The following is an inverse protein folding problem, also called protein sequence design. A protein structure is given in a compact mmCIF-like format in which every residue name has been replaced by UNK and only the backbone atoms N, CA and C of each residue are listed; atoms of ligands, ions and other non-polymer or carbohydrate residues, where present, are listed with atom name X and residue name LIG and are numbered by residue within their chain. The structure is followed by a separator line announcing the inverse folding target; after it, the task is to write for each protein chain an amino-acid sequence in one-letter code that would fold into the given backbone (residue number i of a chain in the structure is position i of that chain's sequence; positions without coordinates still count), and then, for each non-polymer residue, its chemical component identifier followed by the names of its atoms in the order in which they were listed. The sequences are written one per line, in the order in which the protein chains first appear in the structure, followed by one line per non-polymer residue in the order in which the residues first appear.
data_IF_039253106337
#
_entry.id   IF_039253106337
#
_cell.length_a   1.000
_cell.length_b   1.000
_cell.length_c   1.000
_cell.angle_alpha   90.00
_cell.angle_beta   90.00
_cell.angle_gamma   90.00
#
_symmetry.space_group_name_H-M   'P 1'
#
loop_
_entity.id
_entity.type
_entity.pdbx_description
1 polymer ?
#
# COMPACT_ATOMS: atom_id res chain seq x y z
N UNK A 1 25.27 -2.29 5.75
CA UNK A 1 24.29 -2.85 6.96
C UNK A 1 23.54 -2.60 7.29
N UNK A 2 22.88 -2.92 8.02
CA UNK A 2 21.52 -3.03 8.70
C UNK A 2 21.40 -1.42 9.41
N UNK A 3 20.54 -1.05 9.16
CA UNK A 3 20.45 0.39 10.51
C UNK A 3 19.02 0.24 11.31
N UNK A 4 19.83 0.41 12.86
CA UNK A 4 18.80 0.34 13.29
C UNK A 4 18.67 1.57 14.35
N UNK A 5 17.30 1.95 14.39
CA UNK A 5 17.20 3.33 15.01
C UNK A 5 15.91 3.13 15.92
N UNK A 6 16.41 3.62 17.39
CA UNK A 6 15.01 3.73 17.82
C UNK A 6 14.86 5.08 18.98
N UNK A 7 13.97 5.92 18.53
CA UNK A 7 13.86 7.17 19.08
C UNK A 7 11.86 7.37 19.34
N UNK A 8 11.98 8.12 20.90
CA UNK A 8 10.88 7.67 21.73
C UNK A 8 10.21 9.50 21.17
N UNK A 9 10.76 10.26 21.06
CA UNK A 9 10.08 11.49 20.50
C UNK A 9 10.93 12.26 19.63
N UNK A 10 10.67 13.05 17.94
CA UNK A 10 11.11 13.10 17.08
C UNK A 10 11.04 13.08 15.94
N UNK A 11 11.79 13.46 14.77
CA UNK A 11 11.75 13.50 13.53
C UNK A 11 12.83 12.46 13.12
N UNK A 12 12.79 11.69 12.27
CA UNK A 12 13.44 10.95 11.60
C UNK A 12 13.66 10.90 10.03
N UNK A 13 14.96 11.17 9.60
CA UNK A 13 14.90 11.17 7.95
C UNK A 13 16.02 10.76 7.64
N UNK A 14 15.77 9.71 6.69
CA UNK A 14 16.92 9.31 6.14
C UNK A 14 17.13 9.12 4.55
N UNK A 15 17.98 9.39 3.82
CA UNK A 15 17.93 9.62 2.46
C UNK A 15 17.82 8.30 2.21
N UNK A 16 19.49 7.82 1.92
CA UNK A 16 19.36 6.41 1.49
C UNK A 16 19.96 5.51 2.11
N UNK A 17 19.61 4.28 2.52
CA UNK A 17 19.86 3.30 3.76
C UNK A 17 19.89 1.82 3.19
N UNK A 18 20.15 1.00 3.48
CA UNK A 18 20.59 -0.63 3.35
C UNK A 18 19.27 -1.24 4.17
N UNK A 19 18.74 -2.38 4.43
CA UNK A 19 17.85 -2.74 5.41
C UNK A 19 18.14 -1.50 6.69
N UNK A 20 16.57 -1.47 7.00
CA UNK A 20 16.22 -0.59 8.24
C UNK A 20 15.65 -1.06 9.19
N UNK A 21 16.03 -1.21 10.17
CA UNK A 21 14.73 -1.54 11.42
C UNK A 21 14.05 -0.50 12.30
N UNK A 22 13.46 0.66 12.27
CA UNK A 22 13.30 1.82 12.85
C UNK A 22 11.66 1.70 13.63
N UNK A 23 12.02 1.97 14.83
CA UNK A 23 11.17 2.38 16.12
C UNK A 23 10.97 4.03 16.39
N UNK A 24 9.67 4.07 16.74
CA UNK A 24 9.60 5.80 16.74
C UNK A 24 8.29 5.44 17.43
N UNK A 25 8.34 6.21 19.04
CA UNK A 25 6.84 6.48 19.74
C UNK A 25 5.91 8.09 19.30
N UNK A 26 6.88 8.75 18.66
CA UNK A 26 5.86 10.10 18.28
C UNK A 26 6.46 10.93 17.47
N UNK A 27 6.13 10.89 16.35
CA UNK A 27 7.18 11.85 15.71
C UNK A 27 6.99 11.60 14.42
N UNK A 28 7.73 12.43 13.49
CA UNK A 28 7.05 12.21 11.78
C UNK A 28 8.63 11.69 11.57
N UNK A 29 8.25 10.31 10.38
CA UNK A 29 9.12 9.39 10.16
C UNK A 29 9.22 9.42 8.30
N UNK A 30 10.17 9.83 7.96
CA UNK A 30 10.51 10.19 6.10
C UNK A 30 11.95 9.56 5.77
N UNK A 31 11.85 8.45 4.91
CA UNK A 31 12.22 7.33 4.61
C UNK A 31 12.51 7.69 3.00
N UNK A 32 13.84 8.14 2.20
CA UNK A 32 13.50 8.42 0.97
C UNK A 32 13.59 7.14 -0.15
N UNK A 33 14.76 6.44 0.23
CA UNK A 33 14.73 5.22 -0.40
C UNK A 33 15.74 3.84 0.68
N UNK A 34 15.44 3.17 0.41
CA UNK A 34 15.28 1.40 0.87
C UNK A 34 15.86 0.72 0.00
N UNK A 35 17.08 0.45 0.26
CA UNK A 35 17.66 -1.14 -0.69
C UNK A 35 17.95 -2.33 0.25
N UNK A 36 16.82 -2.79 0.51
CA UNK A 36 16.31 -3.95 1.19
C UNK A 36 14.67 -3.79 1.91
N UNK A 37 15.12 -4.80 3.32
CA UNK A 37 13.74 -4.80 3.55
C UNK A 37 13.84 -3.34 4.63
N UNK A 38 12.23 -2.79 4.77
CA UNK A 38 12.17 -1.97 5.75
C UNK A 38 11.10 -2.44 7.05
N UNK A 39 11.74 -2.32 7.75
CA UNK A 39 10.35 -2.36 9.27
C UNK A 39 10.48 -1.29 9.95
N UNK A 40 9.71 -0.55 10.04
CA UNK A 40 9.03 0.80 10.82
C UNK A 40 7.61 0.13 11.57
N UNK A 41 7.98 0.57 12.78
CA UNK A 41 7.02 0.41 13.79
C UNK A 41 7.03 1.91 14.30
N UNK A 42 5.37 2.16 14.78
CA UNK A 42 5.96 3.45 15.38
C UNK A 42 4.15 3.50 16.36
N UNK A 43 4.14 4.06 17.27
CA UNK A 43 2.85 4.26 18.32
C UNK A 43 2.01 5.29 17.34
N UNK A 44 2.31 6.70 17.39
CA UNK A 44 2.00 7.72 16.51
C UNK A 44 2.95 8.96 15.69
N UNK A 45 2.86 8.12 14.51
CA UNK A 45 3.64 9.17 13.69
C UNK A 45 3.26 8.85 12.22
N UNK A 46 3.69 10.23 11.71
CA UNK A 46 3.11 10.32 10.11
C UNK A 46 4.56 10.05 9.50
N UNK A 47 4.28 8.41 8.52
CA UNK A 47 5.44 7.84 8.27
C UNK A 47 5.20 8.22 6.49
N UNK A 48 6.33 8.32 5.82
CA UNK A 48 6.30 8.30 4.36
C UNK A 48 7.64 7.83 4.02
N UNK A 49 7.62 6.64 3.70
CA UNK A 49 8.87 6.34 2.38
C UNK A 49 8.69 5.93 0.96
N UNK A 50 9.64 6.92 0.59
CA UNK A 50 9.15 6.97 -1.30
C UNK A 50 9.86 5.44 -1.73
N UNK A 51 10.94 4.71 -1.65
CA UNK A 51 11.18 3.45 -2.25
C UNK A 51 11.76 2.27 -1.41
N UNK A 52 11.12 1.53 -1.54
CA UNK A 52 11.50 -0.10 -1.09
C UNK A 52 11.44 -0.96 -1.89
N UNK A 53 13.42 -1.42 -2.18
CA UNK A 53 13.84 -2.07 -3.14
C UNK A 53 13.99 -3.27 -2.46
N UNK A 54 12.83 -4.32 -1.62
CA UNK A 54 12.65 -5.37 -0.78
C UNK A 54 11.51 -5.67 -0.51
N UNK A 55 11.33 -6.44 1.12
CA UNK A 55 10.23 -5.92 1.92
C UNK A 55 10.06 -4.87 2.59
N UNK A 56 8.43 -4.45 2.57
CA UNK A 56 8.56 -3.55 3.91
C UNK A 56 7.03 -3.60 4.43
N UNK A 57 7.30 -3.64 6.02
CA UNK A 57 6.44 -4.32 6.94
C UNK A 57 6.91 -2.62 7.94
N UNK A 58 5.61 -1.71 7.90
CA UNK A 58 5.42 -0.81 8.40
C UNK A 58 3.87 -0.68 8.99
N UNK A 59 3.86 -0.25 10.57
CA UNK A 59 2.66 -0.42 11.04
C UNK A 59 3.08 1.00 12.06
N UNK A 60 1.82 1.52 12.25
CA UNK A 60 1.47 2.84 13.17
C UNK A 60 0.47 2.52 13.45
N UNK A 61 0.37 3.33 15.20
CA UNK A 61 -1.02 3.11 16.02
C UNK A 61 -1.79 3.74 15.28
N UNK A 62 -1.40 5.69 15.74
CA UNK A 62 -1.82 7.01 14.92
C UNK A 62 -1.29 7.73 14.11
N UNK A 63 -1.72 8.15 12.42
CA UNK A 63 -0.87 8.86 11.85
C UNK A 63 -1.38 8.32 10.56
N UNK A 64 -0.68 9.17 9.19
CA UNK A 64 -0.78 8.45 8.33
C UNK A 64 0.92 7.55 7.54
N UNK A 65 0.57 7.12 6.77
CA UNK A 65 1.53 5.84 6.31
C UNK A 65 0.80 6.40 4.90
N UNK A 66 2.39 6.32 4.28
CA UNK A 66 2.29 6.92 2.97
C UNK A 66 3.93 6.09 2.29
N UNK A 67 3.77 5.24 1.17
CA UNK A 67 4.22 4.47 0.73
C UNK A 67 4.19 4.65 -0.84
N UNK A 68 5.50 4.63 -1.38
CA UNK A 68 5.67 5.32 -3.06
C UNK A 68 5.80 3.80 -3.84
N UNK A 69 7.04 3.11 -3.93
CA UNK A 69 7.02 2.69 -4.55
C UNK A 69 7.63 1.30 -3.79
N UNK A 70 7.30 -0.18 -3.94
CA UNK A 70 7.34 -1.25 -2.84
C UNK A 70 8.12 -2.59 -4.50
N UNK A 71 8.94 -2.97 -4.49
CA UNK A 71 9.26 -3.65 -5.22
C UNK A 71 8.83 -5.25 -4.52
N UNK A 72 9.35 -5.23 -3.60
CA UNK A 72 8.86 -6.85 -2.97
C UNK A 72 7.43 -7.01 -2.34
N UNK A 73 7.14 -7.90 -1.10
CA UNK A 73 6.18 -8.20 -0.56
C UNK A 73 6.04 -6.95 0.39
N UNK A 74 4.77 -6.25 0.18
CA UNK A 74 4.53 -5.37 1.76
C UNK A 74 3.35 -5.65 2.50
N UNK A 75 3.96 -5.16 3.87
CA UNK A 75 2.54 -5.61 5.06
C UNK A 75 2.85 -3.78 5.72
N UNK A 76 1.48 -3.69 5.78
CA UNK A 76 1.22 -2.27 5.87
C UNK A 76 0.17 -2.25 6.47
N UNK A 77 -0.01 -1.64 8.01
CA UNK A 77 -0.92 -1.83 9.01
C UNK A 77 -0.80 0.01 9.54
N UNK A 78 -2.06 0.38 9.75
CA UNK A 78 -2.57 1.28 10.66
C UNK A 78 -4.12 1.02 11.60
N UNK A 79 -3.78 1.99 12.42
CA UNK A 79 -4.99 1.37 13.66
C UNK A 79 -6.22 2.99 13.37
N UNK A 80 -5.53 4.22 13.03
CA UNK A 80 -6.26 4.95 12.85
C UNK A 80 -5.03 6.19 12.23
N UNK A 81 -6.22 6.65 10.92
CA UNK A 81 -5.11 7.15 10.04
C UNK A 81 -5.47 6.55 8.78
N UNK A 82 -5.17 7.71 7.57
CA UNK A 82 -4.99 6.98 6.12
C UNK A 82 -3.49 6.45 5.87
N UNK A 83 -3.88 5.17 4.61
CA UNK A 83 -2.45 4.45 4.55
C UNK A 83 -2.98 4.40 2.98
N UNK A 84 -1.91 5.05 2.62
CA UNK A 84 -1.33 4.81 0.88
C UNK A 84 -0.64 4.60 0.59
N UNK A 85 -0.79 3.52 -0.67
CA UNK A 85 0.64 3.23 -1.34
C UNK A 85 0.45 3.59 -2.61
N UNK A 86 1.57 4.01 -3.52
CA UNK A 86 1.12 4.80 -4.47
C UNK A 86 1.65 3.30 -5.36
N UNK A 87 2.40 2.85 -5.44
CA UNK A 87 2.97 1.61 -6.72
C UNK A 87 3.54 0.31 -5.51
N UNK A 88 2.59 -0.99 -6.50
CA UNK A 88 2.80 -2.18 -5.45
C UNK A 88 3.48 -3.09 -6.42
N UNK A 89 4.58 -3.41 -6.44
CA UNK A 89 5.07 -5.03 -7.75
C UNK A 89 5.21 -6.00 -7.25
N UNK A 90 4.34 -6.38 -6.32
CA UNK A 90 4.61 -7.68 -5.40
C UNK A 90 3.25 -7.71 -4.24
N UNK A 91 2.86 -8.56 -3.83
CA UNK A 91 2.14 -8.93 -2.92
C UNK A 91 2.20 -7.76 -1.80
N UNK A 92 0.62 -6.95 -1.66
CA UNK A 92 0.66 -6.39 -0.29
C UNK A 92 -0.55 -6.76 0.53
N UNK A 93 -0.11 -6.39 1.39
CA UNK A 93 -1.14 -6.67 2.66
C UNK A 93 -1.35 -5.39 3.52
N UNK A 94 -2.71 -4.68 3.16
CA UNK A 94 -2.97 -3.37 3.98
C UNK A 94 -3.88 -3.37 4.45
N UNK A 95 -3.64 -3.55 5.75
CA UNK A 95 -4.81 -3.03 7.01
C UNK A 95 -4.99 -1.81 7.62
N UNK A 96 -6.31 -1.16 7.80
CA UNK A 96 -6.79 -0.62 8.46
C UNK A 96 -7.92 -0.25 9.77
N UNK A 97 -7.77 0.15 10.95
CA UNK A 97 -9.01 0.01 11.76
C UNK A 97 -9.92 1.34 11.44
N UNK A 98 -9.18 2.22 11.49
CA UNK A 98 -10.22 3.87 11.12
C UNK A 98 -9.68 4.58 10.03
N UNK A 99 -9.84 4.63 8.75
CA UNK A 99 -9.90 5.26 7.97
C UNK A 99 -9.70 4.45 6.87
N UNK A 100 -9.36 5.43 5.71
CA UNK A 100 -9.08 5.09 4.12
C UNK A 100 -7.47 4.00 4.17
N UNK A 101 -7.93 3.51 3.23
CA UNK A 101 -7.00 2.48 2.15
C UNK A 101 -6.61 2.76 1.29
N UNK A 102 -5.87 3.77 0.48
CA UNK A 102 -5.56 3.66 -1.08
C UNK A 102 -4.80 2.85 -1.32
N UNK A 103 -4.94 2.09 -2.43
CA UNK A 103 -3.30 1.27 -3.20
C UNK A 103 -3.74 2.29 -4.68
N UNK A 104 -2.56 3.05 -5.34
CA UNK A 104 -2.59 3.86 -6.57
C UNK A 104 -2.34 2.71 -7.46
N UNK A 105 -1.65 1.98 -7.47
CA UNK A 105 -1.37 1.00 -8.64
C UNK A 105 -0.87 -0.32 -8.55
N UNK A 106 -1.46 -1.51 -8.82
CA UNK A 106 -0.98 -2.55 -8.42
C UNK A 106 -0.97 -3.63 -9.51
N UNK A 107 0.59 -3.85 -10.20
CA UNK A 107 1.14 -4.64 -11.46
C UNK A 107 0.90 -5.69 -11.28
N UNK A 108 1.18 -6.66 -10.19
CA UNK A 108 0.91 -7.84 -10.16
C UNK A 108 0.78 -8.68 -8.97
N UNK A 109 0.66 -9.72 -8.44
CA UNK A 109 0.87 -10.19 -6.84
C UNK A 109 -0.66 -10.37 -6.53
N UNK A 110 -0.78 -10.97 -5.36
CA UNK A 110 -1.62 -10.41 -4.35
C UNK A 110 -2.06 -8.80 -3.18
N UNK A 111 -3.28 -8.93 -3.82
CA UNK A 111 -3.85 -7.62 -2.60
C UNK A 111 -4.70 -7.82 -2.03
N UNK A 112 -4.03 -7.68 -0.56
CA UNK A 112 -5.62 -7.80 0.66
C UNK A 112 -5.39 -6.76 1.44
N UNK A 113 -6.49 -5.53 0.84
CA UNK A 113 -6.64 -4.54 1.21
C UNK A 113 -8.36 -4.59 2.27
N UNK A 114 -7.60 -4.23 4.02
CA UNK A 114 -8.36 -4.24 4.68
C UNK A 114 -9.06 -3.22 5.63
N UNK A 115 -9.88 -2.43 5.90
CA UNK A 115 -10.60 -1.78 6.73
C UNK A 115 -11.98 -2.30 7.69
N UNK A 116 -11.95 -1.80 8.92
CA UNK A 116 -12.94 -1.72 9.45
C UNK A 116 -13.72 -0.33 8.99
N UNK A 117 -13.48 1.05 9.14
CA UNK A 117 -14.01 1.87 9.40
C UNK A 117 -13.69 2.47 8.33
N UNK A 118 -14.00 2.84 6.85
CA UNK A 118 -12.81 3.50 5.91
C UNK A 118 -13.61 2.87 4.92
N UNK A 119 -13.30 3.43 3.58
CA UNK A 119 -12.79 3.21 2.28
C UNK A 119 -12.00 2.63 1.78
N UNK A 120 -11.81 1.54 0.94
CA UNK A 120 -10.55 0.78 0.30
C UNK A 120 -11.01 1.54 -1.18
N UNK A 121 -9.66 1.83 -1.64
CA UNK A 121 -9.54 1.96 -2.93
C UNK A 121 -8.04 1.57 -3.60
N UNK A 122 -8.74 0.67 -4.64
CA UNK A 122 -7.33 -0.03 -5.41
C UNK A 122 -7.15 0.00 -6.47
N UNK A 123 -6.34 0.61 -7.45
CA UNK A 123 -5.94 1.11 -8.70
C UNK A 123 -5.35 -0.76 -9.28
N UNK A 124 -5.66 -1.06 -10.50
CA UNK A 124 -5.11 -1.79 -11.00
C UNK A 124 -4.62 -1.38 -12.28
N UNK A 125 -2.94 -2.11 -12.68
CA UNK A 125 -2.85 -1.56 -13.87
C UNK A 125 -3.48 -1.83 -15.35
N UNK A 126 -3.46 -0.99 -16.09
CA UNK A 126 -4.18 -1.69 -17.33
C UNK A 126 -3.36 -2.91 -17.79
N UNK A 127 -4.05 -3.79 -18.27
CA UNK A 127 -3.31 -4.36 -19.37
C UNK A 127 -3.01 -5.91 -18.10
N UNK A 128 -3.33 -5.92 -17.26
CA UNK A 128 -3.44 -7.11 -16.21
C UNK A 128 -4.86 -7.83 -15.99
N UNK A 129 -4.92 -8.90 -16.02
CA UNK A 129 -5.78 -9.30 -15.63
C UNK A 129 -6.29 -9.77 -14.22
N UNK A 130 -7.22 -9.41 -13.70
CA UNK A 130 -7.45 -9.08 -12.47
C UNK A 130 -8.40 -10.32 -11.41
N UNK A 131 -8.29 -10.88 -10.72
CA UNK A 131 -9.52 -11.85 -9.49
C UNK A 131 -9.60 -10.89 -9.00
N UNK A 132 -10.90 -10.46 -8.58
CA UNK A 132 -11.58 -9.59 -7.49
C UNK A 132 -12.43 -10.29 -6.78
N UNK A 133 -12.32 -10.22 -5.32
CA UNK A 133 -12.84 -10.25 -4.35
C UNK A 133 -13.06 -9.37 -3.83
N UNK A 134 -14.49 -8.78 -3.53
CA UNK A 134 -15.08 -7.49 -3.29
C UNK A 134 -16.13 -7.70 -2.27
N UNK A 135 -15.80 -6.97 -0.89
CA UNK A 135 -16.90 -7.03 0.03
C UNK A 135 -17.11 -5.92 1.31
N UNK A 136 -18.23 -5.84 1.38
CA UNK A 136 -18.66 -4.93 2.00
C UNK A 136 -19.42 -5.21 3.09
N UNK A 137 -19.81 -4.50 4.47
CA UNK A 137 -21.06 -4.95 5.12
C UNK A 137 -21.83 -4.05 5.33
N UNK A 138 -21.49 -2.79 5.23
CA UNK A 138 -22.10 -1.37 5.17
C UNK A 138 -21.99 -0.69 3.94
N UNK A 139 -21.98 -0.40 3.26
CA UNK A 139 -21.48 0.47 2.03
C UNK A 139 -21.57 -0.36 0.88
N UNK A 140 -21.27 0.69 -0.21
CA UNK A 140 -20.97 -0.08 -1.82
C UNK A 140 -19.92 -0.08 -2.29
N UNK A 141 -19.92 -1.44 -3.26
CA UNK A 141 -19.14 -1.88 -4.17
C UNK A 141 -19.04 -0.93 -5.24
N UNK A 142 -17.88 -0.40 -6.02
CA UNK A 142 -17.67 0.20 -7.10
C UNK A 142 -17.11 -0.84 -7.64
N UNK A 143 -17.01 -1.35 -8.85
CA UNK A 143 -16.43 -1.66 -9.50
C UNK A 143 -16.40 -1.59 -11.06
N UNK A 144 -15.19 0.12 -11.19
CA UNK A 144 -14.73 0.78 -12.42
C UNK A 144 -13.77 0.11 -13.64
N UNK A 145 -13.61 -0.93 -12.97
CA UNK A 145 -12.57 -1.84 -14.33
C UNK A 145 -13.35 -2.24 -15.36
N UNK A 146 -13.16 -1.57 -16.44
CA UNK A 146 -14.16 -2.15 -17.66
C UNK A 146 -13.94 -3.66 -17.86
N UNK A 147 -14.80 -4.53 -18.62
CA UNK A 147 -14.97 -5.41 -19.09
C UNK A 147 -13.78 -5.63 -20.29
N UNK A 148 -12.71 -4.79 -20.33
CA UNK A 148 -11.72 -4.79 -21.27
C UNK A 148 -11.35 -6.55 -21.89
N UNK A 149 -12.24 -6.73 -22.79
CA UNK A 149 -11.96 -8.22 -23.88
C UNK A 149 -10.60 -9.30 -22.98
N UNK A 150 -10.97 -10.02 -23.14
CA UNK A 150 -9.95 -11.34 -22.87
C UNK A 150 -8.68 -11.34 -23.25
N UNK A 151 -7.40 -10.85 -22.21
CA UNK A 151 -6.22 -10.75 -23.01
C UNK A 151 -6.40 -11.41 -24.19
N UNK A 152 -5.43 -10.94 -25.23
CA UNK A 152 -5.31 -11.64 -27.00
C UNK A 152 -3.85 -13.23 -26.38
N UNK A 153 -4.98 -14.28 -26.68
CA UNK A 153 -4.06 -15.70 -26.36
C UNK A 153 -2.95 -15.73 -26.76
N UNK A 154 -2.27 -16.08 -26.21
CA UNK A 154 -0.54 -15.80 -25.88
C UNK A 154 0.31 -14.54 -25.73
N UNK A 155 -0.22 -14.10 -25.20
CA UNK A 155 0.76 -12.40 -24.31
C UNK A 155 0.70 -13.31 -22.88
N UNK A 156 1.86 -12.90 -22.63
CA UNK A 156 1.87 -13.35 -20.67
C UNK A 156 1.33 -12.21 -20.50
N UNK A 157 0.33 -12.43 -19.64
CA UNK A 157 -0.20 -11.29 -19.12
C UNK A 157 -0.32 -11.21 -17.52
N UNK A 158 0.03 -10.10 -16.73
CA UNK A 158 0.63 -10.32 -15.04
C UNK A 158 -0.66 -10.23 -14.70
N UNK A 159 -1.12 -11.16 -13.66
CA UNK A 159 -2.17 -11.51 -12.87
C UNK A 159 -1.94 -10.80 -11.80
N UNK A 160 -3.19 -9.98 -11.41
CA UNK A 160 -3.47 -9.30 -9.97
C UNK A 160 -4.50 -9.88 -9.04
N UNK A 161 -4.37 -10.45 -8.21
CA UNK A 161 -5.81 -10.84 -7.10
C UNK A 161 -5.78 -9.32 -6.08
N UNK A 162 -7.03 -9.56 -6.13
CA UNK A 162 -7.53 -8.20 -5.44
C UNK A 162 -8.16 -8.80 -4.27
N UNK A 163 -8.24 -8.59 -2.91
CA UNK A 163 -9.24 -9.07 -1.88
C UNK A 163 -8.86 -7.72 -1.22
N UNK A 164 -10.53 -6.82 -1.49
CA UNK A 164 -10.94 -6.01 -0.80
C UNK A 164 -12.10 -5.56 0.41
N UNK A 165 -11.70 -5.92 1.75
CA UNK A 165 -13.31 -6.03 2.37
C UNK A 165 -12.92 -4.58 3.36
N UNK A 166 -14.02 -4.06 3.43
CA UNK A 166 -14.57 -2.87 4.52
C UNK A 166 -15.61 -3.62 5.51
N UNK A 167 -15.73 -2.88 6.62
CA UNK A 167 -17.07 -3.10 7.39
C UNK A 167 -18.10 -2.33 7.21
N UNK A 168 -17.31 -0.93 7.11
CA UNK A 168 -18.45 0.33 6.69
C UNK A 168 -17.81 1.13 6.16
N UNK A 169 -18.04 1.40 5.15
CA UNK A 169 -17.84 1.98 3.81
C UNK A 169 -17.69 1.46 2.23
N UNK A 170 -16.94 1.83 1.29
CA UNK A 170 -17.23 1.37 -0.21
C UNK A 170 -15.82 1.14 -0.34
N UNK A 171 -16.12 0.00 -1.15
CA UNK A 171 -15.23 -0.49 -2.40
C UNK A 171 -15.20 0.11 -3.31
N UNK A 172 -13.50 0.48 -3.79
CA UNK A 172 -13.93 1.06 -5.37
C UNK A 172 -12.52 0.46 -5.77
N UNK A 173 -13.06 -0.21 -6.99
CA UNK A 173 -11.43 -0.80 -7.79
C UNK A 173 -11.78 -0.16 -9.44
N UNK A 174 -10.59 0.37 -9.52
CA UNK A 174 -10.25 1.27 -11.08
C UNK A 174 -9.25 0.88 -11.46
N UNK A 175 -9.12 1.17 -12.88
CA UNK A 175 -7.75 1.39 -13.64
C UNK A 175 -7.08 2.53 -13.02
N UNK A 176 -5.76 1.95 -12.83
CA UNK A 176 -4.31 2.90 -12.35
C UNK A 176 -4.13 4.15 -13.49
N UNK A 177 -3.83 5.12 -13.15
CA UNK A 177 -3.62 6.27 -14.24
C UNK A 177 -2.65 5.41 -14.80
N UNK A 178 -2.25 6.16 -16.28
CA UNK A 178 -1.37 5.56 -17.00
C UNK A 178 -0.02 6.48 -16.95
N UNK A 179 1.14 6.46 -16.70
CA UNK A 179 2.14 7.45 -16.27
C UNK A 179 2.15 8.22 -17.25
N UNK A 180 1.74 7.99 -18.60
CA UNK A 180 2.08 8.82 -20.07
C UNK A 180 1.03 10.03 -19.74
N UNK A 181 -0.17 10.08 -19.26
CA UNK A 181 -1.09 10.31 -18.78
C UNK A 181 -1.01 11.99 -18.33
N UNK A 182 0.39 11.85 -17.69
CA UNK A 182 1.10 13.48 -16.77
C UNK A 182 1.66 14.23 -17.21
N UNK A 183 1.49 14.46 -18.36
CA UNK A 183 2.86 15.30 -18.73
C UNK A 183 1.75 16.75 -18.74
#
# INVERSE_FOLDING_TARGET
GTVVLKTDLGAVRLAETGPVNLRSGVGEITVESVSGSAEVHSGSSNIRIGTVDGTADVSTGNGKVRVGVVTGPANVKVSNGALSVDRALSDITAANANGEVQIGEVVRGKVSATSKNGGVEVGVRQGSAAWLELNTDVGRVYNELEASGAPEAGEPVDTVEVRARTKLGNVTIRHAPRLDDQA
#
